data_IF_868060739611
#
_entry.id   IF_868060739611
#
_cell.length_a   1.000
_cell.length_b   1.000
_cell.length_c   1.000
_cell.angle_alpha   90.00
_cell.angle_beta   90.00
_cell.angle_gamma   90.00
#
_symmetry.space_group_name_H-M   'P 1'
#
loop_
_entity.id
_entity.type
_entity.pdbx_description
1 polymer ?
#
# COMPACT_ATOMS: atom_id res chain seq x y z
N UNK A 1 17.32 -4.40 1.11
CA UNK A 1 16.69 -3.16 0.90
C UNK A 1 15.59 -2.75 1.71
N UNK A 2 15.66 -1.34 1.88
CA UNK A 2 14.94 -0.68 2.67
C UNK A 2 13.52 0.15 1.64
N UNK A 3 12.63 -0.02 2.67
CA UNK A 3 11.00 0.46 2.02
C UNK A 3 11.42 1.93 1.12
N UNK A 4 11.87 2.57 1.94
CA UNK A 4 12.33 3.72 1.11
C UNK A 4 13.13 3.82 -0.10
N UNK A 5 13.94 2.77 0.11
CA UNK A 5 14.68 2.52 -1.85
C UNK A 5 13.42 2.47 -2.72
N UNK A 6 12.75 1.74 -2.26
CA UNK A 6 11.81 1.45 -3.54
C UNK A 6 10.58 2.39 -4.10
N UNK A 7 10.05 2.95 -2.99
CA UNK A 7 9.23 4.52 -3.46
C UNK A 7 9.57 5.06 -4.49
N UNK A 8 10.22 5.59 -4.87
CA UNK A 8 10.47 6.39 -6.09
C UNK A 8 10.69 5.55 -7.42
N UNK A 9 10.55 4.15 -7.36
CA UNK A 9 10.73 3.67 -8.25
C UNK A 9 9.09 3.05 -8.72
N UNK A 10 8.12 3.01 -7.81
CA UNK A 10 7.09 2.53 -7.78
C UNK A 10 6.26 3.30 -8.70
N UNK A 11 6.95 4.78 -8.42
CA UNK A 11 6.31 5.91 -9.57
C UNK A 11 6.42 6.43 -10.84
N UNK A 12 7.81 5.82 -10.92
CA UNK A 12 8.70 6.02 -12.03
C UNK A 12 9.05 5.18 -12.91
N UNK A 13 8.45 3.71 -12.92
CA UNK A 13 8.63 2.77 -13.41
C UNK A 13 8.03 1.86 -13.04
N UNK A 14 6.12 1.38 -13.24
CA UNK A 14 5.65 0.56 -13.11
C UNK A 14 6.22 -0.59 -13.78
N UNK A 15 5.80 -0.17 -15.52
CA UNK A 15 6.36 -1.38 -15.87
C UNK A 15 7.24 -2.16 -15.44
N UNK A 16 8.29 -1.74 -15.35
CA UNK A 16 9.70 -2.69 -15.11
C UNK A 16 9.34 -3.62 -13.95
N UNK A 17 8.44 -3.38 -12.69
CA UNK A 17 8.47 -4.04 -12.09
C UNK A 17 6.87 -4.91 -12.42
N UNK A 18 5.95 -5.58 -13.63
CA UNK A 18 5.02 -6.06 -13.84
C UNK A 18 4.02 -5.51 -13.09
N UNK A 19 3.87 -4.07 -12.97
CA UNK A 19 2.77 -3.32 -11.89
C UNK A 19 1.81 -2.94 -13.13
N UNK A 20 0.42 -3.49 -13.01
CA UNK A 20 -0.23 -3.33 -14.08
C UNK A 20 -1.66 -2.20 -14.31
N UNK A 21 -1.21 -1.27 -13.07
CA UNK A 21 -2.59 -0.35 -13.00
C UNK A 21 -3.20 -1.13 -12.10
N UNK A 22 -3.16 -1.95 -11.53
CA UNK A 22 -4.35 -2.45 -10.86
C UNK A 22 -3.39 -2.52 -9.12
N UNK A 23 -4.37 -2.27 -8.36
CA UNK A 23 -3.58 -2.14 -6.36
C UNK A 23 -2.75 -3.53 -6.22
N UNK A 24 -3.78 -4.39 -6.25
CA UNK A 24 -3.19 -6.12 -6.21
C UNK A 24 -2.12 -6.12 -6.65
N UNK A 25 -1.78 -5.65 -8.13
CA UNK A 25 -0.16 -5.87 -8.19
C UNK A 25 1.12 -5.29 -7.48
N UNK A 26 0.56 -3.83 -7.02
CA UNK A 26 1.37 -3.47 -6.41
C UNK A 26 1.75 -4.21 -4.78
N UNK A 27 0.51 -4.44 -4.48
CA UNK A 27 0.27 -5.44 -3.22
C UNK A 27 1.21 -6.85 -3.49
N UNK A 28 1.34 -7.22 -4.26
CA UNK A 28 1.63 -8.27 -4.75
C UNK A 28 3.25 -8.01 -4.75
N UNK A 29 3.84 -6.95 -5.26
CA UNK A 29 4.75 -6.48 -5.46
C UNK A 29 5.70 -6.56 -3.55
N UNK A 30 4.70 -5.12 -3.14
CA UNK A 30 5.61 -5.16 -1.80
C UNK A 30 5.14 -6.55 -0.94
N UNK A 31 4.53 -7.21 -1.00
CA UNK A 31 4.59 -8.39 -0.10
C UNK A 31 5.55 -9.16 -0.64
N UNK A 32 6.19 -9.20 -1.83
CA UNK A 32 6.96 -10.16 -2.49
C UNK A 32 8.60 -9.57 -1.91
N UNK A 33 8.65 -7.76 -1.91
CA UNK A 33 9.78 -7.32 -0.98
C UNK A 33 9.84 -7.99 0.31
N UNK A 34 8.68 -7.69 1.35
CA UNK A 34 8.78 -8.17 2.33
C UNK A 34 8.98 -9.26 2.56
N UNK A 35 9.14 -10.34 1.94
CA UNK A 35 9.10 -11.85 2.10
C UNK A 35 11.00 -11.83 2.46
N UNK A 36 11.68 -10.92 1.70
CA UNK A 36 13.19 -10.80 1.84
C UNK A 36 13.49 -9.42 2.71
N UNK A 37 12.45 -8.88 3.35
CA UNK A 37 13.01 -7.84 4.54
C UNK A 37 13.41 -7.99 5.42
N UNK A 38 14.18 -8.18 5.87
CA UNK A 38 15.38 -8.02 7.32
C UNK A 38 14.91 -7.03 8.33
N UNK A 39 13.92 -5.91 7.84
CA UNK A 39 13.56 -5.06 8.65
C UNK A 39 12.45 -4.93 9.26
N UNK A 40 11.57 -5.54 8.60
CA UNK A 40 10.24 -5.54 8.95
C UNK A 40 9.58 -4.11 8.26
N UNK A 41 9.82 -3.56 7.82
CA UNK A 41 9.29 -2.30 7.33
C UNK A 41 7.92 -2.04 6.99
N UNK A 42 7.17 -3.33 6.09
CA UNK A 42 5.61 -3.35 6.07
C UNK A 42 4.92 -3.60 6.93
N UNK A 43 5.73 -4.21 8.34
CA UNK A 43 5.02 -4.38 9.61
C UNK A 43 5.28 -2.99 10.23
N UNK A 44 6.16 -2.27 10.79
CA UNK A 44 5.92 -1.38 10.69
C UNK A 44 5.13 -0.19 10.26
N UNK A 45 5.25 -0.14 8.65
CA UNK A 45 4.33 0.11 8.32
C UNK A 45 2.59 0.46 8.44
N UNK A 46 2.23 -0.98 8.27
CA UNK A 46 0.89 -1.47 9.16
C UNK A 46 0.60 -1.27 10.09
N UNK A 47 1.79 -1.14 11.36
CA UNK A 47 1.31 -0.44 12.72
C UNK A 47 1.18 0.90 12.44
N UNK A 48 1.75 1.99 11.70
CA UNK A 48 2.02 3.18 11.58
C UNK A 48 0.48 3.20 11.03
N UNK A 49 0.06 2.66 9.91
CA UNK A 49 -1.47 3.18 8.81
C UNK A 49 -2.68 2.73 9.93
N UNK A 50 -2.52 1.45 10.86
CA UNK A 50 -3.37 1.40 11.57
C UNK A 50 -3.67 2.42 13.08
N UNK A 51 -2.53 3.15 13.74
CA UNK A 51 -2.55 4.28 14.10
C UNK A 51 -3.22 5.56 13.53
N UNK A 52 -3.38 5.75 11.98
CA UNK A 52 -3.79 6.78 11.55
C UNK A 52 -5.46 6.66 11.37
N UNK A 53 -5.90 5.40 11.59
CA UNK A 53 -7.47 5.29 11.14
C UNK A 53 -7.82 4.69 12.91
N UNK A 54 -7.07 4.89 13.94
CA UNK A 54 -7.43 4.57 15.42
C UNK A 54 -8.51 2.99 15.00
N UNK A 55 -7.48 2.39 13.98
CA UNK A 55 -7.93 0.74 13.92
C UNK A 55 -7.44 -0.36 14.77
N UNK A 56 -8.39 -1.16 15.49
CA UNK A 56 -7.43 -2.25 16.45
C UNK A 56 -6.78 -3.08 15.86
N UNK A 57 -6.81 -3.59 14.57
CA UNK A 57 -5.34 -3.78 14.03
C UNK A 57 -5.66 -5.60 13.42
N UNK A 58 -7.24 -5.18 13.51
CA UNK A 58 -7.82 -6.48 12.21
C UNK A 58 -7.05 -6.52 11.36
N UNK A 59 -7.07 -5.57 10.54
CA UNK A 59 -6.85 -5.60 8.64
C UNK A 59 -5.28 -5.23 8.90
N UNK A 60 -4.83 -6.26 7.61
CA UNK A 60 -3.79 -6.02 7.23
C UNK A 60 -3.88 -4.85 6.39
N UNK A 61 -2.43 -4.41 6.08
CA UNK A 61 -1.67 -2.75 5.80
C UNK A 61 -2.57 -2.46 4.05
N UNK A 62 -2.52 -3.83 3.30
CA UNK A 62 -3.73 -3.61 2.23
C UNK A 62 -4.79 -3.36 2.39
N UNK A 63 -5.43 -3.59 3.09
CA UNK A 63 -7.21 -2.85 3.40
C UNK A 63 -7.58 -1.79 4.05
N UNK A 64 -6.35 -1.35 5.12
CA UNK A 64 -6.25 -0.34 5.67
C UNK A 64 -6.57 1.07 4.58
N UNK A 65 -5.29 0.91 3.72
CA UNK A 65 -4.72 1.40 2.69
C UNK A 65 -6.49 1.90 2.08
N UNK A 66 -7.09 0.62 1.07
CA UNK A 66 -7.96 0.53 0.59
C UNK A 66 -9.03 1.28 1.30
N UNK A 67 -9.13 0.90 2.39
CA UNK A 67 -10.60 2.01 3.85
C UNK A 67 -9.97 3.25 3.39
N UNK A 68 -8.71 3.68 3.43
CA UNK A 68 -8.68 5.02 3.66
C UNK A 68 -8.82 5.88 1.88
N UNK A 69 -8.25 4.86 1.35
CA UNK A 69 -9.45 5.25 -0.27
C UNK A 69 -10.30 5.22 -0.45
N UNK A 70 -10.96 4.53 -0.24
CA UNK A 70 -12.61 4.56 -0.09
C UNK A 70 -13.24 4.50 1.40
N UNK A 71 -13.24 5.40 2.20
CA UNK A 71 -14.41 5.52 3.00
C UNK A 71 -15.22 4.71 3.43
N UNK A 72 -16.21 4.85 2.83
CA UNK A 72 -17.63 4.84 2.51
C UNK A 72 -18.33 4.08 1.82
N UNK A 73 -17.18 3.43 0.47
CA UNK A 73 -17.15 1.97 0.13
C UNK A 73 -16.66 0.69 0.50
N UNK A 74 -17.56 -0.27 1.01
CA UNK A 74 -16.85 -1.38 1.90
C UNK A 74 -16.70 -2.15 0.98
N UNK A 75 -17.09 -2.43 -0.18
CA UNK A 75 -17.40 -3.40 -1.29
C UNK A 75 -16.26 -3.25 -1.79
N UNK A 76 -15.04 -2.22 -2.11
CA UNK A 76 -14.19 -2.26 -2.71
C UNK A 76 -12.77 -2.26 -1.91
N UNK A 77 -12.65 -2.34 -0.78
CA UNK A 77 -12.06 -2.69 0.49
C UNK A 77 -11.14 -3.96 0.11
N UNK A 78 -11.70 -5.04 -0.18
CA UNK A 78 -10.62 -6.07 -1.06
C UNK A 78 -9.82 -6.48 -2.10
N UNK A 79 -8.90 -6.85 -1.84
CA UNK A 79 -7.50 -6.83 -2.15
C UNK A 79 -8.21 -7.06 -3.63
N UNK A 80 -8.65 -8.37 -4.21
CA UNK A 80 -9.75 -8.45 -5.74
C UNK A 80 -11.08 -7.89 -5.58
N UNK A 81 -11.13 -7.22 -4.90
CA UNK A 81 -12.48 -6.05 -5.36
C UNK A 81 -12.66 -5.76 -6.71
N UNK A 82 -13.59 -5.46 -7.25
CA UNK A 82 -13.51 -5.27 -8.57
C UNK A 82 -13.58 -3.34 -8.66
N UNK A 83 -13.09 -3.10 -9.24
CA UNK A 83 -12.18 -1.54 -9.04
C UNK A 83 -12.67 -1.46 -10.73
N UNK A 84 -13.21 0.33 -11.32
CA UNK A 84 -12.95 0.78 -12.05
C UNK A 84 -11.20 1.69 -12.21
N UNK A 85 -10.88 2.41 -13.25
CA UNK A 85 -9.59 2.24 -13.69
C UNK A 85 -9.24 3.29 -12.71
N UNK A 86 -10.37 4.02 -12.29
CA UNK A 86 -10.22 5.27 -11.56
C UNK A 86 -10.33 5.02 -10.37
N UNK A 87 -10.89 4.16 -9.66
CA UNK A 87 -10.65 3.64 -8.48
C UNK A 87 -9.29 3.21 -7.98
N UNK A 88 -8.93 2.44 -9.19
CA UNK A 88 -7.60 1.62 -9.14
C UNK A 88 -6.32 2.50 -9.11
N UNK A 89 -6.71 3.48 -9.63
CA UNK A 89 -5.36 5.38 -9.56
C UNK A 89 -5.21 5.52 -8.16
N UNK A 90 -7.03 5.85 -7.83
CA UNK A 90 -6.90 6.34 -6.24
C UNK A 90 -6.77 5.32 -5.26
N UNK A 91 -6.89 3.94 -5.59
CA UNK A 91 -6.17 3.07 -4.41
C UNK A 91 -4.55 3.35 -4.38
N UNK A 92 -3.91 3.23 -5.58
CA UNK A 92 -2.62 3.49 -6.06
C UNK A 92 -2.04 4.68 -5.30
N UNK A 93 -2.85 5.99 -5.73
CA UNK A 93 -2.21 6.82 -5.31
C UNK A 93 -1.93 7.29 -3.79
N UNK A 94 -3.22 6.59 -3.22
CA UNK A 94 -3.06 6.41 -1.62
C UNK A 94 -1.97 5.49 -0.98
N UNK A 95 -2.02 4.72 -1.53
CA UNK A 95 -0.75 3.83 -1.50
C UNK A 95 0.83 4.75 -1.29
N UNK A 96 0.64 5.02 -2.46
CA UNK A 96 2.25 5.73 -2.59
C UNK A 96 2.37 7.07 -1.56
N UNK A 97 1.39 7.45 -1.17
CA UNK A 97 1.14 8.93 -0.94
C UNK A 97 1.12 8.15 0.73
N UNK A 98 0.66 7.03 1.26
CA UNK A 98 1.16 6.57 2.86
C UNK A 98 2.30 6.31 2.89
N UNK A 99 2.75 5.59 2.13
CA UNK A 99 4.58 4.94 2.29
C UNK A 99 5.16 6.20 1.81
N UNK A 100 5.07 7.38 1.39
CA UNK A 100 5.63 8.40 1.25
C UNK A 100 5.95 9.20 2.57
N UNK A 101 4.41 9.59 3.24
CA UNK A 101 4.04 9.65 5.02
C UNK A 101 4.62 9.27 5.55
N UNK A 102 4.97 7.60 5.58
CA UNK A 102 5.74 6.84 6.47
C UNK A 102 7.10 6.88 6.57
N UNK A 103 7.53 6.81 5.20
CA UNK A 103 8.82 7.11 5.30
C UNK A 103 9.19 8.36 5.81
N UNK A 104 8.82 9.64 5.57
CA UNK A 104 9.32 10.83 5.97
C UNK A 104 9.22 10.51 7.66
N UNK A 105 8.21 9.79 8.24
CA UNK A 105 7.85 9.79 10.22
C UNK A 105 8.88 8.81 10.73
N UNK A 106 9.31 7.83 9.41
CA UNK A 106 10.00 6.36 10.30
C UNK A 106 11.22 7.05 10.85
N UNK A 107 11.30 6.71 12.14
CA UNK A 107 12.90 6.81 12.55
C UNK A 107 13.61 6.10 11.60
#
# INVERSE_FOLDING_TARGET
MRLTEIIPHLQARPGMFGLDEQFSSYAAFLYGFSAADQYGDLARYRKWLAGQLALDGSLGWAGIVLRMAFPHDIKSWGLHAERSAEQERIAIATLIRTLEEFAEEAP
#
